data_IF_658281056913
#
_entry.id   IF_658281056913
#
_cell.length_a   1.000
_cell.length_b   1.000
_cell.length_c   1.000
_cell.angle_alpha   90.00
_cell.angle_beta   90.00
_cell.angle_gamma   90.00
#
_symmetry.space_group_name_H-M   'P 1'
#
loop_
_entity.id
_entity.type
_entity.pdbx_description
1 polymer ?
#
# COMPACT_ATOMS: atom_id res chain seq x y z
N UNK A 1 1.18 -33.27 -23.55
CA UNK A 1 0.36 -32.35 -22.46
C UNK A 1 1.22 -32.47 -21.27
N UNK A 2 2.01 -30.98 -21.30
CA UNK A 2 2.31 -30.94 -19.46
C UNK A 2 2.13 -28.98 -19.44
N UNK A 3 1.81 -28.71 -19.52
CA UNK A 3 1.55 -27.43 -19.51
C UNK A 3 2.06 -26.72 -17.97
N UNK A 4 2.68 -26.49 -17.73
CA UNK A 4 2.80 -25.96 -16.24
C UNK A 4 2.36 -24.79 -16.32
N UNK A 5 1.37 -24.69 -16.10
CA UNK A 5 -0.14 -23.60 -15.68
C UNK A 5 0.66 -23.07 -14.35
N UNK A 6 0.71 -22.16 -14.45
CA UNK A 6 1.12 -20.90 -13.52
C UNK A 6 -0.23 -21.14 -12.07
N UNK A 7 0.28 -21.32 -10.90
CA UNK A 7 -0.81 -21.50 -9.69
C UNK A 7 -1.04 -19.79 -9.37
N UNK A 8 -2.11 -19.95 -10.17
CA UNK A 8 -3.01 -18.18 -9.45
C UNK A 8 -3.68 -18.73 -8.54
N UNK A 9 -2.66 -17.85 -7.16
CA UNK A 9 -3.22 -17.60 -6.05
C UNK A 9 -4.50 -17.07 -5.96
N UNK A 10 -5.47 -17.15 -5.15
CA UNK A 10 -6.59 -16.74 -5.46
C UNK A 10 -6.60 -15.12 -4.60
N UNK A 11 -7.02 -14.38 -5.21
CA UNK A 11 -7.24 -12.89 -4.75
C UNK A 11 -6.65 -12.59 -3.06
N UNK A 12 -7.33 -13.45 -2.69
CA UNK A 12 -7.65 -13.51 -0.96
C UNK A 12 -6.52 -13.30 -0.52
N UNK A 13 -5.72 -14.50 -0.98
CA UNK A 13 -4.67 -14.97 -0.88
C UNK A 13 -3.57 -14.30 -1.28
N UNK A 14 -3.26 -13.14 -1.78
CA UNK A 14 -2.30 -12.12 -2.03
C UNK A 14 -2.64 -11.34 -1.60
N UNK A 15 -3.80 -10.82 -1.35
CA UNK A 15 -3.99 -9.71 -0.28
C UNK A 15 -3.78 -10.04 1.34
N UNK A 16 -3.75 -11.61 1.85
CA UNK A 16 -3.73 -11.68 3.12
C UNK A 16 -1.90 -11.41 3.18
N UNK A 17 -1.47 -11.80 2.54
CA UNK A 17 0.37 -11.82 2.48
C UNK A 17 0.46 -10.64 2.28
N UNK A 18 -0.03 -9.64 1.04
CA UNK A 18 0.49 -8.63 1.38
C UNK A 18 0.17 -7.56 2.64
N UNK A 19 -1.21 -8.38 3.17
CA UNK A 19 -1.39 -7.14 4.36
C UNK A 19 -0.37 -7.84 5.52
N UNK A 20 0.04 -8.90 5.79
CA UNK A 20 1.21 -9.47 6.78
C UNK A 20 2.29 -8.88 6.40
N UNK A 21 2.52 -8.51 5.28
CA UNK A 21 3.95 -7.76 5.03
C UNK A 21 3.63 -6.52 5.48
N UNK A 22 2.91 -5.35 4.69
CA UNK A 22 2.69 -4.01 5.32
C UNK A 22 2.55 -4.06 7.12
N UNK A 23 1.90 -4.81 7.71
CA UNK A 23 2.36 -5.08 9.37
C UNK A 23 3.22 -5.42 9.58
N UNK A 24 4.46 -6.22 9.17
CA UNK A 24 5.96 -6.22 9.48
C UNK A 24 6.28 -4.92 9.13
N UNK A 25 6.45 -4.31 7.77
CA UNK A 25 6.94 -2.79 7.72
C UNK A 25 6.27 -1.78 8.35
N UNK A 26 5.27 -1.50 9.15
CA UNK A 26 4.86 -0.52 10.00
C UNK A 26 5.06 -0.77 11.42
N UNK A 27 5.17 -2.17 11.78
CA UNK A 27 5.88 -2.65 13.24
C UNK A 27 7.80 -1.97 13.40
N UNK A 28 8.42 -1.97 12.12
CA UNK A 28 9.55 -1.52 11.73
C UNK A 28 9.69 0.06 11.58
N UNK A 29 8.39 0.70 11.63
CA UNK A 29 8.36 2.15 11.01
C UNK A 29 9.30 2.67 9.83
N UNK A 30 8.79 1.21 9.13
CA UNK A 30 9.98 1.54 7.82
C UNK A 30 8.70 2.35 6.40
N UNK A 31 9.53 3.14 5.61
CA UNK A 31 8.60 3.34 4.55
C UNK A 31 8.12 2.69 3.22
N UNK A 32 6.87 2.40 2.94
CA UNK A 32 6.27 1.68 2.45
C UNK A 32 6.48 2.62 0.23
N UNK A 33 6.82 1.65 -0.43
CA UNK A 33 6.34 2.47 -1.87
C UNK A 33 4.68 2.26 -2.17
N UNK A 34 4.67 3.28 -3.05
CA UNK A 34 3.08 3.39 -3.35
C UNK A 34 3.03 4.12 -4.44
N UNK A 35 1.84 4.16 -5.16
CA UNK A 35 1.84 5.17 -5.98
C UNK A 35 0.41 6.36 -5.67
N UNK A 36 0.78 7.88 -5.68
CA UNK A 36 0.18 8.61 -5.44
C UNK A 36 -1.27 9.00 -6.48
N UNK A 37 -2.62 8.58 -6.68
CA UNK A 37 -3.64 8.71 -7.26
C UNK A 37 -3.94 9.77 -7.80
N UNK A 38 -5.23 9.98 -7.06
CA UNK A 38 -6.37 11.36 -7.15
C UNK A 38 -6.11 12.13 -5.85
N UNK A 39 -6.79 12.87 -6.11
CA UNK A 39 -6.89 14.21 -4.97
C UNK A 39 -8.41 13.90 -4.47
N UNK A 40 -8.51 14.00 -3.34
CA UNK A 40 -9.79 13.38 -2.97
C UNK A 40 -10.12 14.61 -1.55
N UNK A 41 -11.27 14.45 -0.76
CA UNK A 41 -11.65 15.48 0.00
C UNK A 41 -10.98 15.46 1.23
N UNK A 42 -10.04 16.27 1.76
CA UNK A 42 -9.02 16.21 3.03
C UNK A 42 -7.10 15.23 2.70
N UNK A 43 -7.23 15.20 1.63
CA UNK A 43 -6.03 13.90 1.14
C UNK A 43 -6.07 13.59 -0.37
N UNK A 44 -5.66 12.43 -0.11
CA UNK A 44 -4.90 12.08 -1.69
C UNK A 44 -5.05 10.57 -1.40
N UNK A 45 -5.87 9.63 -2.46
CA UNK A 45 -5.90 8.04 -2.62
C UNK A 45 -4.16 7.72 -3.27
N UNK A 46 -3.82 6.90 -2.47
CA UNK A 46 -2.54 6.12 -2.41
C UNK A 46 -2.60 4.40 -2.48
N UNK A 47 -2.10 3.78 -4.34
CA UNK A 47 -2.45 2.56 -4.09
C UNK A 47 -0.68 1.84 -3.39
N UNK A 48 -1.31 1.25 -2.53
CA UNK A 48 -0.08 0.24 -1.86
C UNK A 48 -0.53 -1.37 -1.66
N UNK A 49 0.85 -1.79 -2.76
CA UNK A 49 0.83 -3.39 -2.76
C UNK A 49 -0.90 -4.00 -2.97
N UNK A 50 -1.77 -3.33 -3.74
CA UNK A 50 -2.74 -3.80 -3.75
C UNK A 50 -3.85 -3.18 -3.31
N UNK A 51 -3.69 -2.55 -2.37
CA UNK A 51 -4.69 -1.51 -1.41
C UNK A 51 -4.86 -0.18 -1.62
N UNK A 52 -5.99 0.38 -1.55
CA UNK A 52 -6.85 1.77 -2.11
C UNK A 52 -6.14 2.48 -0.38
N UNK A 53 -5.52 3.50 -0.05
CA UNK A 53 -5.19 3.73 1.51
C UNK A 53 -5.45 5.35 1.18
N UNK A 54 -5.93 6.16 2.36
CA UNK A 54 -5.93 7.62 2.03
C UNK A 54 -4.63 7.78 3.12
N UNK A 55 -4.18 9.47 2.07
CA UNK A 55 -3.16 10.28 2.56
C UNK A 55 -3.89 11.61 3.09
N UNK A 56 -3.78 12.30 4.49
CA UNK A 56 -4.25 13.20 4.53
C UNK A 56 -3.51 14.46 4.23
N UNK A 57 -3.70 15.51 3.79
CA UNK A 57 -2.90 16.69 3.24
C UNK A 57 -1.68 16.84 4.33
N UNK A 58 -2.26 17.03 5.74
CA UNK A 58 -1.50 17.26 6.61
C UNK A 58 -0.58 16.53 6.80
N UNK A 59 -0.32 15.15 6.35
CA UNK A 59 0.81 14.02 6.51
C UNK A 59 1.36 14.42 5.04
N UNK A 60 1.12 15.47 3.85
CA UNK A 60 2.02 16.12 2.72
C UNK A 60 3.28 17.13 3.33
N UNK A 61 3.69 16.83 4.40
CA UNK A 61 5.35 17.91 4.59
C UNK A 61 6.06 17.80 3.27
N UNK A 62 5.79 19.25 2.53
CA UNK A 62 6.71 19.31 1.13
C UNK A 62 8.17 18.27 0.93
N UNK A 63 7.75 17.03 1.03
CA UNK A 63 8.80 16.12 0.04
C UNK A 63 8.76 16.20 -1.55
N UNK A 64 9.48 16.12 -2.39
CA UNK A 64 9.56 15.83 -3.20
C UNK A 64 9.08 15.08 -4.06
N UNK A 65 7.90 14.76 -4.99
CA UNK A 65 7.23 13.99 -5.23
C UNK A 65 7.85 12.79 -6.04
N UNK A 66 8.93 12.98 -6.01
CA UNK A 66 9.77 11.75 -6.88
C UNK A 66 10.34 10.75 -5.94
N UNK A 67 9.84 10.25 -4.70
CA UNK A 67 10.54 8.94 -3.80
C UNK A 67 9.28 8.05 -3.52
N UNK A 68 7.76 8.83 -3.73
CA UNK A 68 7.03 7.85 -4.03
C UNK A 68 6.68 6.66 -2.86
N UNK A 69 7.20 7.35 -1.39
CA UNK A 69 7.46 6.25 0.08
C UNK A 69 6.72 6.79 0.72
N UNK A 70 5.69 6.41 1.02
CA UNK A 70 4.71 6.63 2.23
C UNK A 70 5.23 6.14 3.92
N UNK A 71 5.07 6.70 4.99
CA UNK A 71 4.44 6.24 6.45
C UNK A 71 3.29 5.86 6.28
N UNK A 72 3.08 4.52 7.18
CA UNK A 72 2.05 4.09 7.48
C UNK A 72 1.86 4.35 9.39
N UNK A 73 0.97 5.63 8.88
CA UNK A 73 0.21 5.55 10.04
C UNK A 73 -0.83 4.73 11.28
N UNK A 74 -1.53 4.12 10.21
CA UNK A 74 -2.60 3.32 10.86
C UNK A 74 -2.72 1.84 9.72
N UNK A 75 -2.79 1.20 10.64
CA UNK A 75 -3.45 -0.25 10.03
C UNK A 75 -4.77 -0.87 10.75
N UNK A 76 -5.69 -0.70 9.93
CA UNK A 76 -7.06 -0.80 10.42
C UNK A 76 -7.15 -2.59 9.96
N UNK A 77 -7.32 -3.47 10.74
CA UNK A 77 -8.06 -4.90 9.88
C UNK A 77 -9.90 -4.56 9.50
N UNK A 78 -10.10 -4.73 8.76
CA UNK A 78 -11.45 -4.98 7.69
C UNK A 78 -12.49 -5.87 9.24
#
# INVERSE_FOLDING_TARGET
VGDGEPLILPRKFRQNRAWMELKKIWRRNKKVKGFLLDKVKGGYSVAIAGFITFLPFRSLKKKRRGNDRFTIDSLHPK
#
